data_IF_748461546087
#
_entry.id   IF_748461546087
#
_cell.length_a   1.000
_cell.length_b   1.000
_cell.length_c   1.000
_cell.angle_alpha   90.00
_cell.angle_beta   90.00
_cell.angle_gamma   90.00
#
_symmetry.space_group_name_H-M   'P 1'
#
loop_
_entity.id
_entity.type
_entity.pdbx_description
1 polymer ?
#
# COMPACT_ATOMS: atom_id res chain seq x y z
N UNK A 1 -12.15 -3.99 6.67
CA UNK A 1 -12.19 -5.14 8.14
C UNK A 1 -10.65 -5.20 8.25
N UNK A 2 -9.87 -5.86 7.31
CA UNK A 2 -8.52 -6.56 6.90
C UNK A 2 -7.50 -5.62 7.99
N UNK A 3 -7.36 -4.37 7.06
CA UNK A 3 -6.51 -3.10 7.78
C UNK A 3 -6.65 -3.05 9.67
N UNK A 4 -7.56 -2.68 9.73
CA UNK A 4 -8.10 -2.69 11.21
C UNK A 4 -7.75 -3.72 12.02
N UNK A 5 -7.29 -5.41 11.72
CA UNK A 5 -6.96 -6.36 12.44
C UNK A 5 -5.37 -6.12 12.13
N UNK A 6 -4.86 -5.54 11.60
CA UNK A 6 -3.48 -6.19 11.09
C UNK A 6 -2.25 -5.29 11.88
N UNK A 7 -3.41 -4.11 12.87
CA UNK A 7 -2.27 -2.89 12.87
C UNK A 7 -0.99 -3.40 13.78
N UNK A 8 -1.23 -4.60 14.40
CA UNK A 8 -0.51 -4.90 15.40
C UNK A 8 1.36 -5.78 14.44
N UNK A 9 0.91 -6.12 13.17
CA UNK A 9 2.11 -6.49 12.77
C UNK A 9 2.35 -5.56 11.14
N UNK A 10 3.61 -4.81 11.36
CA UNK A 10 4.11 -3.60 10.77
C UNK A 10 4.11 -4.25 9.54
N UNK A 11 4.99 -5.61 9.23
CA UNK A 11 5.32 -6.62 8.39
C UNK A 11 4.17 -6.40 7.70
N UNK A 12 3.66 -6.79 8.12
CA UNK A 12 2.31 -7.93 7.23
C UNK A 12 1.72 -6.35 7.06
N UNK A 13 1.40 -5.34 6.84
CA UNK A 13 1.02 -4.16 6.46
C UNK A 13 1.43 -3.59 5.34
N UNK A 14 3.13 -3.87 5.60
CA UNK A 14 3.83 -3.75 4.51
C UNK A 14 4.10 -4.58 3.68
N UNK A 15 3.91 -5.66 3.54
CA UNK A 15 3.66 -6.59 2.26
C UNK A 15 2.05 -6.12 1.72
N UNK A 16 1.17 -6.36 2.03
CA UNK A 16 -0.49 -5.74 1.82
C UNK A 16 -0.06 -4.82 0.77
N UNK A 17 0.71 -3.37 1.30
CA UNK A 17 1.19 -2.10 0.46
C UNK A 17 1.73 -2.49 -0.64
N UNK A 18 3.20 -3.46 -0.59
CA UNK A 18 3.82 -3.71 -1.73
C UNK A 18 3.31 -4.46 -2.59
N UNK A 19 1.94 -5.26 -2.28
CA UNK A 19 1.37 -6.24 -3.06
C UNK A 19 -0.40 -5.52 -3.80
N UNK A 20 -0.69 -4.41 -3.29
CA UNK A 20 -1.54 -3.60 -4.09
C UNK A 20 -0.78 -2.72 -4.93
N UNK A 21 0.46 -1.95 -4.21
CA UNK A 21 1.33 -1.24 -5.10
C UNK A 21 1.57 -2.07 -6.62
N UNK A 22 2.09 -3.17 -6.25
CA UNK A 22 2.11 -4.38 -7.55
C UNK A 22 0.93 -4.33 -8.03
N UNK A 23 -0.11 -4.36 -7.63
CA UNK A 23 -1.49 -4.94 -8.60
C UNK A 23 -1.87 -3.92 -9.23
N UNK A 24 -2.00 -2.40 -8.59
CA UNK A 24 -1.94 -1.22 -9.15
C UNK A 24 -1.27 -0.66 -10.71
N UNK A 25 0.47 -1.08 -10.46
CA UNK A 25 1.29 -0.96 -11.29
C UNK A 25 1.07 -2.10 -13.27
N UNK A 26 0.40 -3.31 -12.30
CA UNK A 26 0.22 -4.21 -13.43
C UNK A 26 -1.19 -4.36 -14.03
N UNK A 27 -1.88 -3.38 -13.45
CA UNK A 27 -3.37 -3.21 -14.20
C UNK A 27 -3.42 -2.69 -15.30
N UNK A 28 -2.35 -2.08 -16.17
CA UNK A 28 -2.17 -1.69 -17.15
C UNK A 28 -2.22 -2.20 -18.13
N UNK A 29 -1.02 -3.89 -18.08
CA UNK A 29 -0.92 -5.07 -18.57
C UNK A 29 -2.09 -5.69 -19.06
N UNK A 30 -2.96 -5.92 -17.56
CA UNK A 30 -4.09 -6.56 -17.65
C UNK A 30 -5.02 -6.01 -18.29
N UNK A 31 -5.48 -4.63 -18.04
CA UNK A 31 -5.91 -3.76 -18.69
C UNK A 31 -6.27 -4.24 -20.48
N UNK A 32 -5.13 -4.22 -21.41
CA UNK A 32 -4.41 -4.20 -22.82
C UNK A 32 -4.69 -5.83 -22.81
N UNK A 33 -4.27 -6.59 -22.11
CA UNK A 33 -4.67 -8.27 -22.00
C UNK A 33 -6.37 -8.58 -22.09
N UNK A 34 -7.32 -7.93 -21.12
CA UNK A 34 -8.50 -8.00 -20.88
C UNK A 34 -9.44 -7.33 -22.26
N UNK A 35 -8.47 -6.28 -22.95
CA UNK A 35 -9.36 -5.53 -23.87
C UNK A 35 -8.93 -6.61 -25.13
N UNK A 36 -7.89 -7.00 -25.76
CA UNK A 36 -7.43 -7.99 -26.28
C UNK A 36 -8.53 -9.47 -26.60
N UNK A 37 -9.09 -9.82 -25.36
CA UNK A 37 -9.50 -10.75 -25.09
C UNK A 37 -11.24 -10.65 -24.80
N UNK A 38 -11.58 -9.30 -25.34
CA UNK A 38 -12.93 -8.33 -24.63
C UNK A 38 -14.09 -9.72 -24.55
N UNK A 39 -14.02 -10.38 -25.82
CA UNK A 39 -15.54 -11.52 -25.98
C UNK A 39 -15.11 -12.78 -25.14
N UNK A 40 -14.16 -12.80 -24.60
CA UNK A 40 -14.20 -14.30 -23.42
C UNK A 40 -14.50 -13.53 -22.13
N UNK A 41 -14.99 -12.51 -22.03
CA UNK A 41 -14.57 -11.91 -20.32
C UNK A 41 -15.67 -10.45 -20.16
N UNK A 42 -16.99 -10.21 -21.26
CA UNK A 42 -17.57 -8.95 -21.27
C UNK A 42 -18.59 -8.76 -22.68
N UNK A 43 -19.66 -8.78 -22.55
CA UNK A 43 -20.47 -8.73 -23.94
C UNK A 43 -20.81 -7.60 -24.36
N UNK A 44 -19.57 -6.31 -23.74
CA UNK A 44 -19.56 -5.07 -24.06
C UNK A 44 -18.10 -4.69 -24.30
N UNK A 45 -16.98 -3.85 -24.76
CA UNK A 45 -15.84 -3.44 -25.19
C UNK A 45 -15.77 -2.77 -23.81
N UNK A 46 -15.57 -2.79 -22.91
CA UNK A 46 -15.33 -1.94 -21.36
C UNK A 46 -13.98 -1.48 -21.13
N UNK A 47 -13.01 -2.31 -21.71
CA UNK A 47 -11.45 -2.26 -21.78
C UNK A 47 -11.20 -1.61 -23.05
N UNK A 48 -11.03 -0.21 -22.46
CA UNK A 48 -10.54 0.64 -23.71
C UNK A 48 -9.07 1.41 -23.12
N UNK A 49 -8.58 1.61 -24.38
CA UNK A 49 -6.94 1.76 -24.12
C UNK A 49 -6.32 2.93 -22.64
N UNK A 50 -7.73 3.86 -22.04
CA UNK A 50 -7.73 4.23 -20.74
C UNK A 50 -7.92 3.84 -19.92
N UNK A 51 -8.47 2.76 -19.78
CA UNK A 51 -8.99 1.87 -18.82
C UNK A 51 -9.74 2.46 -17.71
N UNK A 52 -10.58 3.03 -17.50
CA UNK A 52 -11.10 3.78 -16.90
C UNK A 52 -12.27 3.20 -16.29
N UNK A 53 -13.32 1.86 -16.42
CA UNK A 53 -13.58 1.13 -15.70
C UNK A 53 -12.81 0.10 -14.65
N UNK A 54 -11.62 -0.05 -15.24
CA UNK A 54 -10.73 -1.27 -14.52
C UNK A 54 -10.37 0.06 -13.20
N UNK A 55 -9.74 1.15 -13.54
CA UNK A 55 -9.08 1.92 -12.77
C UNK A 55 -10.00 2.31 -12.12
N UNK A 56 -10.90 2.72 -12.14
CA UNK A 56 -12.34 3.45 -11.46
C UNK A 56 -12.71 2.61 -10.22
N UNK A 57 -12.98 1.32 -10.86
CA UNK A 57 -14.05 0.01 -9.79
C UNK A 57 -12.61 -0.67 -9.05
N UNK A 58 -11.59 -0.88 -9.67
CA UNK A 58 -10.35 -1.79 -9.03
C UNK A 58 -9.38 -1.03 -8.07
N UNK A 59 -8.93 0.49 -9.01
CA UNK A 59 -7.59 1.20 -8.32
C UNK A 59 -8.37 1.82 -7.21
N UNK A 60 -9.59 2.52 -7.16
CA UNK A 60 -10.38 3.53 -6.28
C UNK A 60 -10.18 2.69 -4.98
N UNK A 61 -10.51 1.93 -4.39
CA UNK A 61 -10.91 0.80 -3.60
C UNK A 61 -9.32 0.76 -3.23
N UNK A 62 -8.60 -0.15 -4.03
CA UNK A 62 -6.90 -0.60 -3.51
C UNK A 62 -6.41 0.85 -3.21
N UNK A 63 -6.34 1.84 -3.79
CA UNK A 63 -5.68 3.24 -3.93
C UNK A 63 -6.11 3.84 -2.10
N UNK A 64 -7.15 4.03 -2.14
CA UNK A 64 -8.11 4.16 -0.79
C UNK A 64 -7.19 3.47 0.28
N UNK A 65 -6.92 2.02 0.15
CA UNK A 65 -7.33 1.44 1.32
C UNK A 65 -4.81 1.16 1.38
N UNK A 66 -4.81 1.85 0.64
CA UNK A 66 -3.14 2.06 0.46
C UNK A 66 -2.80 3.12 1.23
N UNK A 67 -3.45 4.38 0.98
CA UNK A 67 -3.34 5.57 1.71
C UNK A 67 -3.67 5.95 3.14
N UNK A 68 -5.03 4.95 3.81
CA UNK A 68 -4.89 4.61 5.12
C UNK A 68 -3.55 3.60 5.77
N UNK A 69 -3.10 2.26 5.12
CA UNK A 69 -1.91 1.98 5.38
C UNK A 69 -1.17 2.89 5.15
N UNK A 70 -0.29 3.75 4.61
CA UNK A 70 0.91 4.56 4.45
C UNK A 70 0.48 5.30 5.73
N UNK A 71 -0.75 6.22 5.71
CA UNK A 71 -1.02 6.70 7.33
C UNK A 71 -1.03 6.10 8.36
N UNK A 72 -1.14 4.85 8.67
CA UNK A 72 -0.81 3.95 10.25
C UNK A 72 0.62 3.91 10.34
N UNK A 73 1.22 3.59 9.10
CA UNK A 73 2.78 3.49 8.91
C UNK A 73 3.41 4.58 9.50
N UNK A 74 3.30 5.71 8.69
CA UNK A 74 3.84 7.04 8.97
C UNK A 74 3.86 7.40 10.88
N UNK A 75 2.54 7.01 11.62
CA UNK A 75 2.37 6.90 12.98
C UNK A 75 3.11 6.41 13.27
N UNK A 76 3.12 4.99 13.06
CA UNK A 76 3.98 4.12 13.77
C UNK A 76 5.80 4.45 13.29
N UNK A 77 6.61 4.90 12.58
CA UNK A 77 7.26 5.70 12.28
C UNK A 77 8.31 6.49 12.93
N UNK A 78 6.74 7.62 13.20
CA UNK A 78 7.02 8.50 14.34
C UNK A 78 7.25 8.24 15.34
N UNK A 79 6.59 6.82 16.10
CA UNK A 79 6.76 6.87 17.05
C UNK A 79 7.78 6.34 17.46
N UNK A 80 8.65 5.15 16.92
CA UNK A 80 9.85 4.63 16.84
C UNK A 80 11.14 5.10 16.34
N UNK A 81 10.93 6.74 15.43
CA UNK A 81 11.89 7.49 15.78
C UNK A 81 11.91 8.11 16.60
N UNK A 82 10.98 8.56 17.89
CA UNK A 82 11.16 9.19 19.32
C UNK A 82 11.87 8.38 19.78
N UNK A 83 10.66 7.07 20.20
CA UNK A 83 11.69 5.97 20.66
C UNK A 83 13.35 5.75 20.74
N UNK A 84 14.07 5.88 19.46
CA UNK A 84 15.24 5.63 18.74
C UNK A 84 15.94 6.77 19.56
N UNK A 85 15.87 7.97 19.18
CA UNK A 85 16.00 9.28 19.52
C UNK A 85 16.42 9.16 21.03
N UNK A 86 15.46 8.54 22.30
CA UNK A 86 15.10 9.16 23.43
C UNK A 86 16.43 7.77 23.70
N UNK A 87 16.43 6.56 23.17
CA UNK A 87 17.90 5.90 23.72
C UNK A 87 19.03 6.81 23.13
N UNK A 88 18.99 7.22 22.04
CA UNK A 88 20.31 7.51 21.35
C UNK A 88 21.12 8.51 22.32
N UNK A 89 19.98 9.40 23.15
CA UNK A 89 20.24 10.61 23.67
C UNK A 89 21.13 9.78 25.43
N UNK A 90 20.03 8.92 26.04
CA UNK A 90 20.34 7.90 27.28
C UNK A 90 21.54 7.31 26.95
N UNK A 91 21.87 6.66 25.87
CA UNK A 91 23.55 6.07 25.78
C UNK A 91 24.50 7.29 25.69
N UNK A 92 24.58 8.51 25.17
CA UNK A 92 25.06 9.51 25.87
C UNK A 92 25.43 10.06 26.70
N UNK A 93 24.20 9.55 27.20
CA UNK A 93 24.38 10.45 28.84
C UNK A 93 25.58 9.68 29.88
N UNK A 94 25.55 8.48 29.26
CA UNK A 94 26.03 7.07 29.74
C UNK A 94 27.28 7.36 29.78
N UNK A 95 27.76 7.42 28.01
CA UNK A 95 29.29 7.56 27.72
C UNK A 95 30.10 8.91 28.49
N UNK A 96 29.04 9.57 28.52
CA UNK A 96 29.83 10.92 29.41
C UNK A 96 29.57 10.77 30.95
N UNK A 97 29.10 10.29 31.13
CA UNK A 97 29.26 10.27 32.78
C UNK A 97 30.82 8.98 33.42
N UNK A 98 30.96 7.74 32.74
CA UNK A 98 32.13 7.09 32.45
C UNK A 98 33.54 7.86 32.71
#
# INVERSE_FOLDING_TARGET
MCVIAFRKYTNLLLCILLISLGTVWCSHWINEFAANNWNLFATEQYFDSYGYFISCIWNVPVILNSLLIVLLLVLQINSLIIQSKRFQIANEKRLKTD
#
